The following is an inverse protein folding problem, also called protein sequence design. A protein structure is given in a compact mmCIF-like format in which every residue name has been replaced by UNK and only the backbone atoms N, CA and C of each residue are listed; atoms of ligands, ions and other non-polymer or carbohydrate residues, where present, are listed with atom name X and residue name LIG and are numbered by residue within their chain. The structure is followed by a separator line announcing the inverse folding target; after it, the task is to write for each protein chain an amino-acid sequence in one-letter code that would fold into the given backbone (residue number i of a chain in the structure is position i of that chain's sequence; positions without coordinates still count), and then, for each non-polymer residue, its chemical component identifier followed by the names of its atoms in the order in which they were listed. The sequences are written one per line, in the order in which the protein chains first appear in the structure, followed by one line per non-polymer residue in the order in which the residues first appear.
data_IF_677866391650
#
_entry.id   IF_677866391650
#
_cell.length_a   1.000
_cell.length_b   1.000
_cell.length_c   1.000
_cell.angle_alpha   90.00
_cell.angle_beta   90.00
_cell.angle_gamma   90.00
#
_symmetry.space_group_name_H-M   'P 1'
#
loop_
_entity.id
_entity.type
_entity.pdbx_description
1 polymer ?
#
# COMPACT_ATOMS: atom_id res chain seq x y z
N UNK A 1 28.55 -8.78 -6.23
CA UNK A 1 27.91 -9.22 -5.35
C UNK A 1 28.25 -9.66 -3.88
N UNK A 2 27.62 -8.51 -3.10
CA UNK A 2 27.96 -9.15 -1.48
C UNK A 2 26.75 -10.45 -1.18
N UNK A 3 27.50 -11.74 -1.04
CA UNK A 3 27.25 -12.82 -0.95
C UNK A 3 26.43 -13.22 0.84
N UNK A 4 26.55 -11.87 1.37
CA UNK A 4 25.50 -11.92 3.26
C UNK A 4 24.38 -11.69 2.79
N UNK A 5 23.47 -11.34 1.98
CA UNK A 5 22.10 -11.49 1.87
C UNK A 5 21.49 -12.41 1.11
N UNK A 6 21.95 -13.43 0.07
CA UNK A 6 21.17 -14.19 -0.39
C UNK A 6 21.95 -15.23 0.23
N UNK A 7 21.29 -15.81 1.24
CA UNK A 7 21.38 -16.98 1.58
C UNK A 7 20.60 -18.58 1.30
N UNK A 8 21.61 -19.88 1.52
CA UNK A 8 20.38 -21.41 1.56
C UNK A 8 19.85 -21.18 2.96
N UNK A 9 20.28 -20.00 3.77
CA UNK A 9 19.56 -20.41 5.06
C UNK A 9 18.06 -19.51 4.88
N UNK A 10 17.21 -20.40 5.77
CA UNK A 10 15.60 -20.07 5.52
C UNK A 10 15.77 -18.97 6.26
N UNK A 11 14.60 -18.07 6.40
CA UNK A 11 14.07 -16.77 6.68
C UNK A 11 13.10 -17.14 7.55
N UNK A 12 13.63 -16.95 9.03
CA UNK A 12 12.46 -17.51 10.13
C UNK A 12 11.88 -16.52 10.92
N UNK A 13 12.65 -15.25 10.77
CA UNK A 13 12.02 -14.45 11.97
C UNK A 13 12.03 -12.73 11.60
N UNK A 14 11.38 -12.10 11.57
CA UNK A 14 10.87 -10.57 11.16
C UNK A 14 12.91 -9.91 10.81
N UNK A 15 13.66 -10.22 11.76
CA UNK A 15 14.86 -9.08 11.57
C UNK A 15 16.07 -10.07 10.27
N UNK A 16 15.75 -11.61 10.31
CA UNK A 16 16.18 -12.02 9.19
C UNK A 16 15.63 -11.67 7.80
N UNK A 17 14.40 -11.73 7.71
CA UNK A 17 13.41 -11.27 6.98
C UNK A 17 13.64 -9.36 6.61
N UNK A 18 13.85 -8.72 7.40
CA UNK A 18 14.22 -6.96 7.55
C UNK A 18 15.58 -7.25 6.07
N UNK A 19 16.38 -7.92 6.83
CA UNK A 19 17.89 -8.15 6.13
C UNK A 19 17.48 -8.14 4.78
N UNK A 20 17.11 -9.20 4.12
CA UNK A 20 16.88 -9.64 3.09
C UNK A 20 16.22 -8.59 2.09
N UNK A 21 14.76 -8.39 2.80
CA UNK A 21 13.92 -7.36 2.60
C UNK A 21 14.95 -5.85 2.26
N UNK A 22 15.44 -5.46 2.78
CA UNK A 22 16.46 -4.16 2.79
C UNK A 22 17.47 -4.05 1.52
N UNK A 23 17.99 -5.52 1.29
CA UNK A 23 18.73 -5.95 0.30
C UNK A 23 17.96 -5.13 -0.78
N UNK A 24 17.02 -6.23 -0.94
CA UNK A 24 15.85 -6.63 -2.48
C UNK A 24 15.51 -5.28 -2.79
N UNK A 25 15.02 -4.60 -1.44
CA UNK A 25 14.44 -3.13 -1.80
C UNK A 25 15.50 -1.97 -2.32
N UNK A 26 16.93 -1.83 -2.09
CA UNK A 26 17.66 -1.05 -2.53
C UNK A 26 18.22 -1.66 -3.64
N UNK A 27 17.84 -3.26 -4.42
CA UNK A 27 18.47 -3.55 -5.88
C UNK A 27 16.95 -2.95 -6.59
N UNK A 28 15.96 -3.37 -6.02
CA UNK A 28 14.86 -2.76 -7.31
C UNK A 28 15.17 -1.02 -6.51
N UNK A 29 15.16 -0.34 -6.43
CA UNK A 29 15.45 1.43 -6.29
C UNK A 29 16.00 1.60 -7.22
N UNK A 30 17.49 1.03 -7.23
CA UNK A 30 18.52 1.58 -8.37
C UNK A 30 18.45 0.87 -9.64
N UNK A 31 17.68 0.02 -9.59
CA UNK A 31 16.85 -0.87 -11.22
C UNK A 31 15.86 0.19 -11.73
N UNK A 32 15.15 0.90 -10.46
CA UNK A 32 13.83 1.76 -11.00
C UNK A 32 14.64 3.09 -11.22
N UNK A 33 15.26 3.49 -10.55
CA UNK A 33 16.41 4.51 -11.13
C UNK A 33 17.34 4.67 -12.15
N UNK A 34 17.09 3.16 -12.78
CA UNK A 34 17.96 3.16 -14.46
C UNK A 34 17.17 2.76 -15.42
N UNK A 35 16.28 2.53 -15.02
CA UNK A 35 14.84 2.31 -15.98
C UNK A 35 14.02 3.38 -15.72
N UNK A 36 14.32 4.79 -15.40
CA UNK A 36 13.45 5.75 -15.56
C UNK A 36 13.39 6.45 -16.85
N UNK A 37 11.66 6.21 -17.49
CA UNK A 37 11.55 7.10 -18.42
C UNK A 37 11.66 7.22 -19.99
N UNK A 38 13.42 6.73 -20.09
CA UNK A 38 13.94 6.85 -21.56
C UNK A 38 13.77 5.39 -22.05
N UNK A 39 12.79 4.92 -22.58
CA UNK A 39 12.84 3.38 -23.78
C UNK A 39 12.25 2.13 -22.85
N UNK A 40 12.61 2.18 -21.78
CA UNK A 40 12.11 1.06 -20.53
C UNK A 40 11.02 0.89 -19.97
N UNK A 41 9.88 1.40 -20.41
CA UNK A 41 8.63 1.27 -19.63
C UNK A 41 8.35 0.53 -19.07
N UNK A 42 7.71 -1.11 -20.13
CA UNK A 42 7.42 -1.99 -19.00
C UNK A 42 8.55 -2.90 -18.06
N UNK A 43 9.78 -2.18 -17.96
CA UNK A 43 10.57 -3.20 -17.35
C UNK A 43 10.70 -2.05 -15.57
N UNK A 44 10.62 -0.79 -16.21
CA UNK A 44 10.21 0.02 -14.59
C UNK A 44 8.85 -0.58 -14.28
N UNK A 45 7.79 -0.83 -14.94
CA UNK A 45 6.67 -1.37 -14.17
C UNK A 45 6.54 -2.39 -13.43
N UNK A 46 7.53 -3.07 -13.73
CA UNK A 46 7.57 -4.43 -13.12
C UNK A 46 8.81 -4.63 -12.03
N UNK A 47 9.22 -3.80 -11.75
CA UNK A 47 10.37 -3.33 -10.79
C UNK A 47 9.57 -3.07 -9.87
N UNK A 48 8.11 -2.03 -10.47
CA UNK A 48 6.83 -1.43 -9.24
C UNK A 48 6.76 -2.64 -8.69
N UNK A 49 5.99 -3.37 -9.75
CA UNK A 49 5.47 -4.80 -8.81
C UNK A 49 6.20 -5.49 -8.28
N UNK A 50 7.12 -5.94 -8.37
CA UNK A 50 8.24 -6.37 -7.51
C UNK A 50 8.48 -5.82 -6.37
N UNK A 51 8.42 -4.18 -5.85
CA UNK A 51 8.88 -3.19 -4.90
C UNK A 51 7.52 -3.91 -4.18
N UNK A 52 6.11 -3.57 -4.69
CA UNK A 52 4.95 -3.87 -3.98
C UNK A 52 4.73 -5.54 -3.38
N UNK A 53 4.80 -6.41 -3.98
CA UNK A 53 5.32 -8.14 -3.77
C UNK A 53 6.19 -7.93 -2.45
N UNK A 54 7.48 -7.40 -2.59
CA UNK A 54 8.68 -7.58 -1.33
C UNK A 54 8.05 -7.01 -0.08
N UNK A 55 7.45 -5.70 -0.51
CA UNK A 55 6.93 -5.08 0.83
C UNK A 55 5.29 -6.03 1.78
N UNK A 56 4.65 -6.73 0.96
CA UNK A 56 4.03 -8.29 1.48
C UNK A 56 4.44 -8.88 2.20
N UNK A 57 5.36 -9.56 1.31
CA UNK A 57 6.48 -10.92 2.06
C UNK A 57 6.98 -10.49 3.23
N UNK A 58 7.98 -9.18 3.52
CA UNK A 58 8.17 -8.64 4.91
C UNK A 58 7.40 -8.59 6.07
N UNK A 59 6.02 -7.85 5.69
CA UNK A 59 5.15 -7.76 6.69
C UNK A 59 4.55 -9.13 6.66
N UNK A 60 4.72 -10.28 6.39
CA UNK A 60 4.70 -12.04 6.93
C UNK A 60 5.39 -12.31 8.41
N UNK A 61 5.79 -11.57 8.37
CA UNK A 61 7.35 -11.97 9.31
C UNK A 61 7.18 -11.24 10.82
N UNK A 62 6.63 -10.33 10.58
CA UNK A 62 6.36 -9.11 11.98
C UNK A 62 5.12 -9.81 12.92
N UNK A 63 5.74 -10.03 13.99
CA UNK A 63 4.51 -10.89 15.27
C UNK A 63 4.04 -9.75 15.80
N UNK A 64 3.77 -8.77 16.05
CA UNK A 64 3.17 -7.82 16.56
C UNK A 64 2.27 -6.75 15.78
N UNK A 65 1.08 -7.10 15.98
CA UNK A 65 0.40 -6.69 14.43
C UNK A 65 -0.19 -5.22 14.78
N UNK A 66 0.00 -4.57 15.52
CA UNK A 66 0.25 -3.17 16.06
C UNK A 66 1.87 -2.37 14.95
N UNK A 67 2.90 -2.63 14.89
CA UNK A 67 4.41 -2.58 14.13
C UNK A 67 3.91 -3.25 12.87
N UNK A 68 3.72 -4.27 12.82
CA UNK A 68 3.19 -4.76 11.69
C UNK A 68 2.79 -4.06 10.83
N UNK A 69 1.01 -3.52 11.08
CA UNK A 69 0.52 -2.51 10.75
C UNK A 69 0.68 -0.89 10.40
N UNK A 70 1.57 -0.47 11.20
CA UNK A 70 2.13 0.71 11.02
C UNK A 70 3.23 1.16 10.03
N UNK A 71 4.43 -0.41 10.20
CA UNK A 71 4.94 -0.64 9.17
C UNK A 71 5.00 -0.93 7.78
N UNK A 72 3.79 -1.67 7.60
CA UNK A 72 3.14 -1.96 6.38
C UNK A 72 2.02 -0.56 6.13
N UNK A 73 1.89 0.52 6.54
CA UNK A 73 1.03 1.60 6.11
C UNK A 73 2.73 2.18 5.63
N UNK A 74 3.08 2.91 6.78
CA UNK A 74 4.36 3.86 6.01
C UNK A 74 5.32 3.25 4.67
N UNK A 75 5.11 1.97 4.36
CA UNK A 75 5.86 1.19 3.43
C UNK A 75 4.93 1.65 1.76
N UNK A 76 3.72 1.18 1.92
CA UNK A 76 2.68 1.25 1.11
C UNK A 76 2.38 2.73 0.86
N UNK A 77 2.43 3.84 1.45
CA UNK A 77 2.56 4.77 1.04
C UNK A 77 3.90 5.60 0.73
N UNK A 78 4.57 5.48 1.55
CA UNK A 78 6.38 5.84 0.44
C UNK A 78 6.34 5.31 -0.89
N UNK A 79 5.73 3.84 -1.20
CA UNK A 79 5.46 3.24 -2.57
C UNK A 79 4.62 4.01 -3.51
N UNK A 80 3.54 4.45 -2.62
CA UNK A 80 2.69 5.62 -3.66
C UNK A 80 3.41 7.02 -4.09
N UNK A 81 3.97 7.55 -3.23
CA UNK A 81 4.65 8.31 -3.39
C UNK A 81 5.83 8.31 -4.34
N UNK A 82 6.41 7.13 -4.58
CA UNK A 82 7.25 6.97 -5.90
C UNK A 82 6.53 7.41 -7.17
N UNK A 83 5.23 6.93 -6.93
CA UNK A 83 4.34 7.17 -8.20
C UNK A 83 3.80 8.37 -8.50
N UNK A 84 4.10 9.86 -7.40
CA UNK A 84 3.95 11.06 -8.07
C UNK A 84 4.72 11.52 -8.67
N UNK A 85 4.66 12.47 -10.09
CA UNK A 85 5.54 12.79 -10.88
C UNK A 85 6.36 13.85 -9.87
N UNK A 86 7.57 13.77 -10.21
CA UNK A 86 8.69 14.36 -9.46
C UNK A 86 8.84 15.80 -10.20
N UNK A 87 8.32 15.91 -11.10
CA UNK A 87 8.09 17.47 -11.75
C UNK A 87 7.08 18.20 -11.69
N UNK A 88 5.88 17.83 -11.74
CA UNK A 88 4.63 18.71 -11.58
C UNK A 88 4.07 19.19 -10.24
N UNK A 89 4.65 18.54 -8.94
CA UNK A 89 3.90 18.66 -8.04
C UNK A 89 2.38 18.62 -7.79
N UNK A 90 1.61 17.92 -8.95
CA UNK A 90 0.67 17.73 -9.61
C UNK A 90 0.04 16.29 -9.21
N UNK A 91 -0.97 15.88 -8.57
CA UNK A 91 -1.31 14.78 -9.25
C UNK A 91 -1.61 13.85 -10.98
N UNK A 92 -0.84 13.60 -11.24
CA UNK A 92 -0.88 12.67 -12.83
C UNK A 92 -2.23 12.68 -12.26
N UNK A 93 -3.35 13.29 -13.46
CA UNK A 93 -4.73 12.92 -13.25
C UNK A 93 -5.29 11.78 -13.05
N UNK A 94 -4.37 10.87 -14.41
CA UNK A 94 -4.44 8.98 -13.81
C UNK A 94 -3.22 8.74 -14.06
N UNK A 95 -3.25 7.34 -12.91
CA UNK A 95 -2.28 6.53 -13.53
C UNK A 95 -1.96 5.98 -14.70
N UNK A 96 -0.87 5.37 -15.07
CA UNK A 96 -0.67 4.77 -16.27
C UNK A 96 -1.17 3.35 -15.83
N UNK A 97 -1.29 2.65 -16.82
CA UNK A 97 -2.13 1.20 -17.24
C UNK A 97 -1.41 0.64 -16.37
N UNK A 98 -0.06 0.70 -16.95
CA UNK A 98 1.17 -0.21 -16.16
C UNK A 98 0.90 0.04 -14.47
N UNK A 99 1.51 0.91 -13.72
CA UNK A 99 1.27 1.73 -12.56
C UNK A 99 -0.25 1.23 -11.73
N UNK A 100 -1.24 1.33 -12.64
CA UNK A 100 -2.78 1.49 -12.15
C UNK A 100 -3.19 0.10 -11.21
N UNK A 101 -2.88 -0.97 -11.37
CA UNK A 101 -3.17 -1.91 -10.55
C UNK A 101 -2.17 -1.83 -8.98
N UNK A 102 -0.97 -1.74 -8.97
CA UNK A 102 0.07 -1.52 -8.02
C UNK A 102 -0.45 -0.51 -7.09
N UNK A 103 -0.55 0.62 -7.71
CA UNK A 103 -1.59 1.81 -6.68
C UNK A 103 -2.67 1.03 -6.20
N UNK A 104 -3.59 0.54 -6.92
CA UNK A 104 -5.44 0.35 -6.21
C UNK A 104 -4.78 -0.67 -5.23
N UNK A 105 -3.76 -1.74 -5.10
CA UNK A 105 -3.62 -2.67 -4.43
C UNK A 105 -2.63 -1.68 -3.53
N UNK A 106 -1.78 -1.13 -3.33
CA UNK A 106 -1.53 -0.08 -2.21
C UNK A 106 -1.77 0.38 -1.31
N UNK A 107 -3.41 0.97 -1.76
CA UNK A 107 -4.38 1.38 -1.39
C UNK A 107 -4.98 0.37 -0.45
N UNK A 108 -5.58 -0.56 -0.67
CA UNK A 108 -6.24 -1.72 -0.25
C UNK A 108 -5.26 -2.62 0.37
N UNK A 109 -4.21 -2.37 1.02
CA UNK A 109 -3.12 -2.83 1.75
C UNK A 109 -3.16 -1.88 3.16
N UNK A 110 -3.06 -0.61 2.41
CA UNK A 110 -2.94 0.20 3.56
C UNK A 110 -4.43 -0.06 4.16
N UNK A 111 -5.50 -0.07 3.61
CA UNK A 111 -6.99 0.25 4.45
C UNK A 111 -6.90 -1.32 5.35
N UNK A 112 -6.32 -2.76 4.71
CA UNK A 112 -6.47 -3.83 5.74
C UNK A 112 -5.97 -3.52 6.86
N UNK A 113 -4.35 -2.42 6.56
CA UNK A 113 -3.43 -2.51 7.80
C UNK A 113 -4.17 -1.56 8.96
N UNK A 114 -5.16 -0.56 8.15
CA UNK A 114 -5.79 0.59 9.33
C UNK A 114 -6.72 -0.55 10.03
N UNK A 115 -8.05 -1.73 9.55
CA UNK A 115 -8.54 -2.27 10.30
C UNK A 115 -7.92 -3.48 10.94
N UNK A 116 -6.59 -3.72 11.01
CA UNK A 116 -5.64 -4.47 11.88
C UNK A 116 -5.29 -3.41 13.67
N UNK A 117 -4.86 -2.66 12.75
CA UNK A 117 -4.71 -1.51 13.59
C UNK A 117 -6.03 -1.67 15.17
N UNK A 118 -7.15 -1.36 14.87
CA UNK A 118 -8.42 -1.38 15.35
C UNK A 118 -7.81 -1.92 16.57
N UNK A 119 -8.04 -2.84 16.87
CA UNK A 119 -7.18 -3.33 18.64
C UNK A 119 -6.33 -2.59 19.22
N UNK A 120 -6.87 -1.46 19.67
CA UNK A 120 -6.16 -0.25 20.70
C UNK A 120 -7.14 0.04 21.43
N UNK A 121 -6.76 -0.24 22.53
CA UNK A 121 -7.46 0.03 23.81
C UNK A 121 -8.13 1.74 24.01
N UNK A 122 -7.63 2.63 22.99
CA UNK A 122 -7.64 4.26 23.08
C UNK A 122 -9.22 4.32 21.65
N UNK A 123 -9.95 4.72 22.76
CA UNK A 123 -11.08 4.39 21.42
C UNK A 123 -11.21 6.05 20.39
N UNK A 124 -10.77 6.96 20.76
CA UNK A 124 -10.13 8.44 19.86
C UNK A 124 -9.41 7.82 18.70
N UNK A 125 -8.49 7.40 19.67
CA UNK A 125 -7.36 6.56 18.34
C UNK A 125 -7.62 6.07 17.11
N UNK A 126 -9.20 4.80 17.60
CA UNK A 126 -9.33 3.94 16.34
C UNK A 126 -10.45 4.86 15.91
N UNK A 127 -11.10 5.93 16.19
CA UNK A 127 -12.14 6.77 15.52
C UNK A 127 -10.78 7.33 14.56
N UNK A 128 -9.87 8.04 14.83
CA UNK A 128 -9.21 8.82 14.11
C UNK A 128 -8.81 7.71 12.71
N UNK A 129 -8.44 6.98 13.26
CA UNK A 129 -7.42 6.02 12.16
C UNK A 129 -9.00 5.56 10.97
N UNK A 130 -10.13 4.96 11.42
CA UNK A 130 -11.63 4.68 10.42
C UNK A 130 -11.46 5.78 9.71
N UNK A 131 -11.70 6.75 10.08
CA UNK A 131 -11.99 8.16 9.00
C UNK A 131 -10.50 8.19 8.14
N UNK A 132 -9.60 8.14 8.52
CA UNK A 132 -8.05 8.18 7.65
C UNK A 132 -8.45 7.23 6.78
N UNK A 133 -8.79 5.98 7.22
CA UNK A 133 -9.20 4.53 6.34
C UNK A 133 -9.99 4.99 5.36
N UNK A 134 -11.12 5.61 5.65
CA UNK A 134 -12.00 6.04 4.70
C UNK A 134 -11.83 6.96 3.75
N UNK A 135 -11.07 7.53 3.94
CA UNK A 135 -10.71 8.74 2.92
C UNK A 135 -10.04 8.34 1.92
N UNK A 136 -9.03 7.20 2.36
CA UNK A 136 -8.31 6.00 1.32
C UNK A 136 -8.90 5.83 -0.15
N UNK A 137 -10.10 5.09 0.90
CA UNK A 137 -11.25 4.15 -0.09
C UNK A 137 -11.97 5.09 -0.90
N UNK A 138 -12.58 6.14 -0.37
CA UNK A 138 -13.21 7.07 -1.01
C UNK A 138 -12.17 7.85 -2.28
N UNK A 139 -11.14 8.18 -1.95
CA UNK A 139 -10.35 8.71 -3.19
C UNK A 139 -10.15 7.74 -4.33
N UNK A 140 -9.87 6.40 -3.99
CA UNK A 140 -9.59 5.01 -4.87
C UNK A 140 -11.53 5.10 -5.80
N UNK A 141 -12.59 5.42 -4.81
CA UNK A 141 -13.71 4.87 -5.74
C UNK A 141 -13.89 6.26 -6.58
N UNK A 142 -13.68 7.53 -6.23
CA UNK A 142 -13.34 8.45 -6.58
C UNK A 142 -12.32 8.59 -8.08
N UNK A 143 -11.97 8.08 -8.08
CA UNK A 143 -10.34 7.50 -8.87
C UNK A 143 -11.42 6.58 -10.49
N UNK A 144 -11.80 5.39 -9.57
CA UNK A 144 -12.34 4.97 -10.82
C UNK A 144 -13.94 4.96 -11.21
N UNK A 145 -14.44 6.01 -10.41
CA UNK A 145 -15.66 6.68 -11.39
C UNK A 145 -15.44 8.20 -12.80
N UNK A 146 -14.50 8.53 -11.86
CA UNK A 146 -13.64 9.79 -13.17
C UNK A 146 -13.08 8.31 -14.35
N UNK A 147 -12.78 7.36 -14.32
CA UNK A 147 -12.04 6.62 -15.44
C UNK A 147 -12.57 5.40 -15.21
N UNK A 148 -13.70 5.53 -16.58
CA UNK A 148 -14.53 4.16 -16.53
C UNK A 148 -13.71 3.04 -16.79
N UNK A 149 -12.74 3.32 -17.53
CA UNK A 149 -11.80 2.26 -18.27
C UNK A 149 -10.88 1.51 -17.14
N UNK A 150 -10.31 2.53 -16.18
CA UNK A 150 -10.07 1.80 -14.94
C UNK A 150 -10.92 0.93 -14.37
N UNK A 151 -12.15 0.96 -14.22
CA UNK A 151 -13.56 1.05 -13.18
C UNK A 151 -13.40 -0.19 -14.03
N UNK A 152 -13.38 -0.79 -15.12
CA UNK A 152 -13.50 -1.76 -15.70
C UNK A 152 -12.46 -2.89 -15.73
N UNK A 153 -11.00 -2.56 -15.27
CA UNK A 153 -9.70 -3.25 -15.03
C UNK A 153 -9.78 -3.76 -13.59
N UNK A 154 -10.37 -3.26 -12.81
CA UNK A 154 -10.51 -3.18 -11.58
C UNK A 154 -11.83 -3.24 -10.37
N UNK A 155 -12.54 -3.80 -11.08
CA UNK A 155 -13.91 -4.24 -10.98
C UNK A 155 -14.44 -4.63 -9.23
N UNK A 156 -13.80 -5.88 -9.57
CA UNK A 156 -13.77 -6.69 -8.40
C UNK A 156 -13.52 -5.22 -7.29
N UNK A 157 -11.90 -5.10 -7.02
CA UNK A 157 -11.07 -4.29 -6.38
C UNK A 157 -12.37 -3.05 -5.69
N UNK A 158 -12.85 -2.11 -6.75
CA UNK A 158 -13.57 -1.22 -6.70
C UNK A 158 -14.91 -1.82 -6.04
N UNK A 159 -15.37 -2.67 -6.09
CA UNK A 159 -16.75 -2.99 -5.77
C UNK A 159 -16.60 -3.26 -3.95
N UNK A 160 -15.33 -3.86 -3.60
CA UNK A 160 -14.88 -3.90 -2.26
C UNK A 160 -14.61 -2.55 -1.92
N UNK A 161 -14.08 -1.77 -2.16
CA UNK A 161 -13.87 -0.15 -2.02
C UNK A 161 -14.73 0.46 -1.72
N UNK A 162 -16.16 0.79 -2.49
CA UNK A 162 -17.42 0.90 -2.57
C UNK A 162 -18.21 0.15 -0.98
N UNK A 163 -18.15 -0.97 -0.80
CA UNK A 163 -19.02 -1.63 0.24
C UNK A 163 -18.43 -1.43 1.33
N UNK A 164 -16.80 -0.86 1.42
CA UNK A 164 -16.39 -0.24 2.70
C UNK A 164 -16.30 0.84 3.27
N UNK A 165 -16.75 2.12 1.71
CA UNK A 165 -16.86 3.51 2.22
C UNK A 165 -18.17 3.51 2.33
N UNK A 166 -19.15 2.52 2.79
CA UNK A 166 -20.58 2.26 3.41
C UNK A 166 -20.53 1.71 4.43
N UNK A 167 -19.70 0.86 5.06
CA UNK A 167 -19.67 0.02 6.21
C UNK A 167 -18.71 0.86 7.23
N UNK A 168 -17.58 1.53 6.91
CA UNK A 168 -16.87 2.12 7.68
C UNK A 168 -17.69 3.39 9.07
N UNK A 169 -18.26 4.20 7.66
CA UNK A 169 -19.31 5.17 8.53
C UNK A 169 -19.79 4.34 9.71
N UNK A 170 -20.49 3.61 9.15
CA UNK A 170 -21.80 2.87 10.67
C UNK A 170 -20.90 2.70 11.66
N UNK A 171 -19.26 2.42 11.69
CA UNK A 171 -18.92 1.53 12.55
C UNK A 171 -18.16 2.64 13.67
N UNK A 172 -18.14 3.91 12.18
CA UNK A 172 -17.71 5.14 13.37
C UNK A 172 -18.40 5.65 14.34
N UNK A 173 -19.90 5.56 13.67
CA UNK A 173 -20.91 6.62 14.74
C UNK A 173 -21.30 5.23 16.28
N UNK A 174 -21.45 4.07 15.59
CA UNK A 174 -21.20 3.37 17.01
C UNK A 174 -20.27 3.55 18.02
N UNK A 175 -18.65 3.80 17.33
CA UNK A 175 -18.03 4.28 18.08
C UNK A 175 -17.75 5.51 19.08
N UNK A 176 -18.13 6.62 18.60
CA UNK A 176 -18.87 8.00 18.88
C UNK A 176 -19.98 7.92 19.91
N UNK A 177 -20.67 7.07 20.16
CA UNK A 177 -21.76 6.70 21.14
C UNK A 177 -21.16 5.89 22.14
N UNK A 178 -20.23 5.60 22.20
CA UNK A 178 -19.08 4.84 23.37
C UNK A 178 -18.35 5.84 23.84
N UNK A 179 -18.06 6.69 22.86
CA UNK A 179 -17.05 8.12 23.39
C UNK A 179 -18.04 9.35 24.00
N UNK A 180 -19.31 9.58 24.07
CA UNK A 180 -20.10 10.21 24.20
C UNK A 180 -20.80 9.97 25.87
#
# INVERSE_FOLDING_TARGET
MNKKYITAIYVLDYEQARHVFLFGLNQLNKSKEYYVLDGFVTDYVEICQDISQLYNKLVFFESDIKRQSHNGIQTFERFLLTMYHKKTKQLSKKYSDDYLRSAILAYFYIGRFYSKIQSTNNLQKRLNNLEINLTKYKYIVDYCERYPDVKQVVENEHNVYKEMCIFLPFKMDKLRELLS
#
